data_IF_640437443238
#
_entry.id   IF_640437443238
#
_cell.length_a   1.000
_cell.length_b   1.000
_cell.length_c   1.000
_cell.angle_alpha   90.00
_cell.angle_beta   90.00
_cell.angle_gamma   90.00
#
_symmetry.space_group_name_H-M   'P 1'
#
loop_
_entity.id
_entity.type
_entity.pdbx_description
1 polymer ?
#
# COMPACT_ATOMS: atom_id res chain seq x y z
N UNK A 1 6.49 6.42 30.03
CA UNK A 1 5.41 5.65 30.73
C UNK A 1 5.77 3.77 30.21
N UNK A 2 5.42 2.78 31.72
CA UNK A 2 5.75 1.90 31.80
C UNK A 2 4.63 1.00 31.33
N UNK A 3 4.42 0.01 30.32
CA UNK A 3 3.34 -1.21 29.59
C UNK A 3 3.10 -1.98 31.19
N UNK A 4 1.62 -2.20 30.69
CA UNK A 4 1.01 -3.09 31.69
C UNK A 4 1.97 -4.40 31.76
N UNK A 5 1.88 -5.73 32.64
CA UNK A 5 2.01 -6.43 32.43
C UNK A 5 1.51 -7.50 31.70
N UNK A 6 0.57 -7.56 31.11
CA UNK A 6 -0.32 -7.86 30.12
C UNK A 6 0.14 -7.83 28.78
N UNK A 7 0.49 -5.93 28.77
CA UNK A 7 1.03 -5.66 26.90
C UNK A 7 2.70 -6.65 27.24
N UNK A 8 3.31 -6.25 28.55
CA UNK A 8 4.38 -6.69 28.04
C UNK A 8 4.52 -8.28 27.71
N UNK A 9 3.69 -8.84 28.44
CA UNK A 9 3.93 -10.82 27.90
C UNK A 9 3.70 -10.38 26.28
N UNK A 10 1.90 -9.61 26.10
CA UNK A 10 2.03 -9.84 24.83
C UNK A 10 2.82 -9.01 23.54
N UNK A 11 3.66 -8.04 24.00
CA UNK A 11 5.08 -7.87 23.19
C UNK A 11 5.91 -8.83 23.31
N UNK A 12 6.29 -9.25 24.20
CA UNK A 12 7.46 -10.55 24.48
C UNK A 12 7.21 -11.73 23.63
N UNK A 13 5.61 -11.88 23.20
CA UNK A 13 5.32 -13.10 22.55
C UNK A 13 5.09 -12.75 20.95
N UNK A 14 5.37 -11.80 20.50
CA UNK A 14 5.51 -11.01 18.99
C UNK A 14 6.81 -11.98 18.47
N UNK A 15 7.16 -12.11 16.86
CA UNK A 15 7.87 -12.86 16.55
C UNK A 15 8.91 -12.46 16.14
N UNK A 16 10.49 -12.96 16.31
CA UNK A 16 11.54 -12.09 16.08
C UNK A 16 12.62 -12.71 15.47
N UNK A 17 12.16 -12.44 14.13
CA UNK A 17 13.46 -13.31 13.41
C UNK A 17 14.94 -12.71 13.05
N UNK A 18 15.26 -11.53 13.92
CA UNK A 18 16.63 -11.31 14.67
C UNK A 18 17.28 -11.42 15.54
N UNK A 19 16.85 -13.10 16.25
CA UNK A 19 17.24 -13.43 17.36
C UNK A 19 18.84 -13.45 17.03
N UNK A 20 19.61 -13.11 18.04
CA UNK A 20 21.02 -13.67 18.16
C UNK A 20 21.91 -12.31 17.32
N UNK A 21 21.14 -11.19 16.14
CA UNK A 21 21.83 -10.50 15.66
C UNK A 21 21.48 -9.11 16.69
N UNK A 22 20.16 -8.56 17.20
CA UNK A 22 20.27 -8.15 18.05
C UNK A 22 19.44 -8.55 19.76
N UNK A 23 19.63 -7.38 20.48
CA UNK A 23 19.39 -7.63 21.90
C UNK A 23 17.48 -7.85 21.70
N UNK A 24 16.90 -8.90 22.65
CA UNK A 24 15.45 -9.14 22.35
C UNK A 24 13.86 -8.59 21.54
N UNK A 25 14.34 -7.31 22.46
CA UNK A 25 13.35 -5.71 22.42
C UNK A 25 13.49 -5.26 21.14
N UNK A 26 15.03 -5.23 20.33
CA UNK A 26 15.10 -4.38 19.36
C UNK A 26 15.06 -5.34 18.10
N UNK A 27 15.24 -6.76 18.20
CA UNK A 27 14.88 -7.57 17.04
C UNK A 27 13.22 -7.78 16.95
N UNK A 28 12.24 -8.07 17.87
CA UNK A 28 11.03 -7.63 17.79
C UNK A 28 10.46 -6.32 17.52
N UNK A 29 11.10 -5.53 17.91
CA UNK A 29 10.11 -3.99 17.14
C UNK A 29 11.11 -4.21 15.47
N UNK A 30 11.86 -4.59 15.30
CA UNK A 30 12.17 -4.67 14.11
C UNK A 30 11.61 -5.83 13.31
N UNK A 31 11.42 -6.51 13.55
CA UNK A 31 10.28 -7.67 12.91
C UNK A 31 8.72 -7.14 12.65
N UNK A 32 8.42 -6.26 13.84
CA UNK A 32 6.94 -6.54 14.08
C UNK A 32 6.61 -4.73 13.67
N UNK A 33 7.51 -3.40 13.80
CA UNK A 33 6.70 -2.05 13.57
C UNK A 33 5.86 -2.02 12.41
N UNK A 34 5.40 -1.32 12.29
CA UNK A 34 4.05 -0.99 11.53
C UNK A 34 4.24 0.25 11.35
N UNK A 35 4.36 1.02 10.20
CA UNK A 35 4.53 2.32 9.50
C UNK A 35 3.34 3.45 10.39
N UNK A 36 3.97 4.49 11.12
CA UNK A 36 3.05 5.31 11.77
C UNK A 36 3.09 6.83 11.13
N UNK A 37 2.52 7.54 10.56
CA UNK A 37 3.16 8.88 9.85
C UNK A 37 3.05 9.69 8.62
N UNK A 38 3.28 10.22 8.37
CA UNK A 38 2.84 10.82 6.94
C UNK A 38 3.23 9.76 5.78
N UNK A 39 2.74 8.82 5.47
CA UNK A 39 3.12 7.85 4.31
C UNK A 39 2.84 8.18 2.73
N UNK A 40 3.83 8.49 2.13
CA UNK A 40 3.89 8.14 0.75
C UNK A 40 4.58 6.73 0.69
N UNK A 41 4.04 5.84 0.90
CA UNK A 41 4.69 4.21 0.75
C UNK A 41 4.55 3.77 -0.49
N UNK A 42 4.17 4.62 -1.04
CA UNK A 42 3.69 4.22 -3.06
C UNK A 42 5.19 4.59 -3.49
N UNK A 43 6.01 5.71 -3.03
CA UNK A 43 7.23 5.85 -3.60
C UNK A 43 8.64 5.24 -3.19
N UNK A 44 8.12 4.01 -2.28
CA UNK A 44 9.19 3.64 -1.86
C UNK A 44 10.20 4.29 -0.68
N UNK A 45 9.54 5.50 0.17
CA UNK A 45 9.98 5.99 1.03
C UNK A 45 9.78 5.01 2.32
N UNK A 46 10.51 5.48 3.48
CA UNK A 46 10.16 4.88 4.05
C UNK A 46 9.44 5.56 5.07
N UNK A 47 8.31 5.22 5.77
CA UNK A 47 7.96 5.85 7.35
C UNK A 47 9.31 6.73 8.38
N UNK A 48 9.13 7.86 8.49
CA UNK A 48 9.66 8.70 9.79
C UNK A 48 10.05 7.61 11.38
N UNK A 49 8.42 7.49 11.35
CA UNK A 49 7.89 6.89 12.14
C UNK A 49 7.36 5.36 12.47
N UNK A 50 7.70 4.20 13.18
CA UNK A 50 7.16 3.18 13.13
C UNK A 50 6.55 2.89 14.63
N UNK A 51 5.72 2.18 14.87
CA UNK A 51 5.23 1.51 15.96
C UNK A 51 4.99 0.23 16.02
N UNK A 52 4.91 -0.05 17.43
CA UNK A 52 4.25 -1.85 17.56
C UNK A 52 2.39 -1.68 18.10
N UNK A 53 1.91 -2.11 17.32
CA UNK A 53 0.39 -2.84 17.45
C UNK A 53 0.11 -3.68 17.57
N UNK A 54 -0.11 -4.03 19.07
CA UNK A 54 0.10 -5.82 19.20
C UNK A 54 -0.56 -6.37 19.06
N UNK A 55 -1.81 -6.32 18.28
CA UNK A 55 -2.71 -6.99 17.70
C UNK A 55 -2.86 -6.60 16.35
N UNK A 56 -2.20 -5.83 15.55
CA UNK A 56 -2.07 -5.37 14.15
C UNK A 56 -0.44 -5.90 13.92
N UNK A 57 0.61 -6.18 14.57
CA UNK A 57 1.81 -6.42 14.45
C UNK A 57 1.83 -8.39 14.10
N UNK A 58 0.20 -8.88 14.22
CA UNK A 58 0.29 -10.19 14.24
C UNK A 58 -0.22 -10.92 13.05
N UNK A 59 -0.94 -9.70 12.10
CA UNK A 59 -0.98 -9.72 10.81
C UNK A 59 -0.06 -10.29 9.76
N UNK A 60 0.01 -11.68 9.17
CA UNK A 60 0.85 -12.05 7.87
C UNK A 60 1.40 -11.56 6.70
N UNK A 61 2.33 -11.75 5.80
CA UNK A 61 2.37 -11.10 4.85
C UNK A 61 1.43 -11.92 3.64
N UNK A 62 0.74 -11.13 2.70
CA UNK A 62 0.80 -11.98 1.39
C UNK A 62 1.17 -11.28 0.25
N UNK A 63 1.58 -11.02 -0.91
CA UNK A 63 1.75 -10.35 -2.02
C UNK A 63 0.48 -10.36 -2.92
N UNK A 64 -0.30 -10.94 -2.50
CA UNK A 64 -2.18 -10.31 -2.51
C UNK A 64 -3.31 -9.89 -1.29
N UNK A 65 -2.55 -9.19 -0.83
CA UNK A 65 -3.47 -8.70 1.01
C UNK A 65 -4.67 -8.53 0.55
N UNK A 66 -5.67 -9.45 1.50
CA UNK A 66 -6.68 -9.31 2.24
C UNK A 66 -7.45 -7.92 2.82
N UNK A 67 -6.30 -7.45 3.55
CA UNK A 67 -6.60 -6.60 4.48
C UNK A 67 -5.36 -5.27 4.00
N UNK A 68 -5.81 -4.32 4.13
CA UNK A 68 -4.86 -2.99 4.07
C UNK A 68 -4.15 -1.98 5.37
N UNK A 69 -3.36 -1.98 5.91
CA UNK A 69 -3.43 -1.17 7.57
C UNK A 69 -3.42 0.79 7.08
N UNK A 70 -3.86 1.72 7.32
CA UNK A 70 -4.03 3.17 7.42
C UNK A 70 -3.29 3.72 8.79
N UNK A 71 -2.62 4.54 8.78
CA UNK A 71 -2.16 5.40 9.84
C UNK A 71 -2.93 6.49 9.63
N UNK A 72 -4.13 6.67 11.07
CA UNK A 72 -5.15 8.21 11.35
C UNK A 72 -4.24 9.16 11.82
N UNK A 73 -3.54 10.03 11.21
CA UNK A 73 -2.60 10.96 11.90
C UNK A 73 -3.25 11.85 12.78
N UNK A 74 -4.75 11.86 12.56
CA UNK A 74 -5.65 13.35 13.41
C UNK A 74 -6.20 12.19 14.49
N UNK A 75 -5.79 11.18 14.43
CA UNK A 75 -6.75 10.13 15.45
C UNK A 75 -5.71 9.30 16.00
N UNK A 76 -4.33 9.51 15.74
CA UNK A 76 -3.00 9.12 15.89
C UNK A 76 -3.38 7.16 16.44
N UNK A 77 -4.30 6.55 14.98
CA UNK A 77 -4.42 5.40 15.33
C UNK A 77 -4.35 4.86 14.08
N UNK A 78 -3.86 2.96 13.87
CA UNK A 78 -3.82 2.75 13.10
C UNK A 78 -4.78 1.61 12.85
N UNK A 79 -5.56 1.88 11.56
CA UNK A 79 -6.65 1.19 11.07
C UNK A 79 -6.38 -0.16 9.86
N UNK A 80 -6.90 -1.35 10.54
CA UNK A 80 -7.29 -2.28 9.37
C UNK A 80 -8.25 -2.15 8.43
N UNK A 81 -8.33 -2.63 7.10
CA UNK A 81 -9.80 -2.64 6.40
C UNK A 81 -9.41 -3.85 5.67
N UNK A 82 -10.72 -4.79 5.33
CA UNK A 82 -10.86 -5.93 4.55
C UNK A 82 -10.87 -4.68 3.12
N UNK A 83 -10.05 -5.42 2.10
CA UNK A 83 -9.95 -5.20 0.80
C UNK A 83 -11.08 -5.85 0.03
N UNK A 84 -11.33 -7.02 0.47
CA UNK A 84 -12.86 -7.75 -0.38
C UNK A 84 -13.52 -8.43 0.66
N UNK A 85 -14.36 -9.36 0.37
CA UNK A 85 -15.42 -10.34 1.44
C UNK A 85 -14.24 -11.45 1.50
N UNK A 86 -13.90 -11.54 3.31
CA UNK A 86 -13.20 -12.56 3.75
C UNK A 86 -13.71 -13.85 4.29
N UNK A 87 -13.39 -14.85 3.66
CA UNK A 87 -14.23 -16.30 4.24
C UNK A 87 -13.77 -16.80 5.33
N UNK A 88 -14.76 -16.92 6.31
CA UNK A 88 -14.57 -17.82 7.74
C UNK A 88 -13.24 -18.44 7.62
N UNK A 89 -12.42 -18.48 8.23
CA UNK A 89 -11.07 -19.45 8.29
C UNK A 89 -9.96 -18.96 7.58
N UNK A 90 -10.43 -17.99 6.78
CA UNK A 90 -9.16 -17.35 5.55
C UNK A 90 -8.52 -16.40 6.71
N UNK A 91 -7.14 -16.41 6.37
CA UNK A 91 -5.88 -15.82 7.27
C UNK A 91 -5.76 -14.54 6.75
N UNK A 92 -6.27 -13.56 7.40
CA UNK A 92 -6.02 -12.37 7.43
C UNK A 92 -4.42 -11.55 7.19
N UNK A 93 -4.28 -10.92 5.70
CA UNK A 93 -2.89 -10.82 5.62
C UNK A 93 -2.54 -9.43 5.01
N UNK A 94 -1.74 -8.86 5.36
CA UNK A 94 -1.48 -7.65 4.76
C UNK A 94 0.08 -8.10 3.95
N UNK A 95 0.57 -7.05 3.42
CA UNK A 95 1.62 -6.64 2.33
C UNK A 95 3.14 -6.13 2.96
N UNK A 96 4.14 -7.05 3.38
CA UNK A 96 5.30 -6.51 3.78
C UNK A 96 6.31 -5.59 2.98
N UNK A 97 6.08 -5.84 1.75
CA UNK A 97 7.08 -5.54 1.33
C UNK A 97 6.27 -4.83 -0.44
N UNK A 98 7.20 -3.83 -1.19
CA UNK A 98 6.55 -3.58 -1.99
C UNK A 98 5.57 -3.89 -2.63
N UNK A 99 4.50 -3.64 -2.83
CA UNK A 99 3.45 -4.82 -3.72
C UNK A 99 3.85 -4.95 -5.09
N UNK A 100 4.41 -4.05 -5.66
CA UNK A 100 4.66 -3.96 -7.63
C UNK A 100 6.22 -4.48 -7.64
N UNK A 101 6.94 -4.69 -6.81
CA UNK A 101 7.85 -5.16 -6.82
C UNK A 101 7.89 -6.58 -7.34
N UNK A 102 8.95 -6.93 -8.90
CA UNK A 102 8.94 -8.25 -9.14
C UNK A 102 9.41 -9.69 -7.96
N UNK A 103 8.59 -10.61 -8.45
CA UNK A 103 9.04 -12.04 -7.49
C UNK A 103 10.34 -12.01 -6.68
N UNK A 104 11.04 -12.17 -7.30
CA UNK A 104 12.65 -12.35 -6.88
C UNK A 104 12.81 -11.31 -5.93
N UNK A 105 12.42 -10.06 -6.08
CA UNK A 105 12.83 -8.93 -5.26
C UNK A 105 11.90 -9.02 -3.68
N UNK A 106 10.72 -9.75 -4.07
CA UNK A 106 9.83 -9.68 -3.01
C UNK A 106 10.11 -10.46 -2.11
N UNK A 107 10.40 -11.93 -2.63
CA UNK A 107 11.31 -12.51 -1.71
C UNK A 107 12.86 -12.30 -1.24
N UNK A 108 13.40 -11.69 -1.72
CA UNK A 108 14.79 -11.19 -1.38
C UNK A 108 14.48 -10.41 -0.20
N UNK A 109 12.96 -9.85 -0.28
CA UNK A 109 13.25 -8.16 1.15
C UNK A 109 12.15 -9.46 2.20
N UNK A 110 11.58 -10.02 1.61
CA UNK A 110 10.99 -11.28 2.52
C UNK A 110 11.59 -12.09 3.35
N UNK A 111 13.11 -12.69 2.69
CA UNK A 111 13.92 -13.28 3.61
C UNK A 111 14.79 -12.12 4.20
N UNK A 112 15.68 -10.75 3.47
CA UNK A 112 16.64 -10.32 4.30
C UNK A 112 16.05 -9.04 5.41
N UNK A 113 14.33 -8.87 5.53
CA UNK A 113 13.83 -8.13 6.64
C UNK A 113 13.29 -9.09 7.27
N UNK A 114 12.47 -9.88 6.99
CA UNK A 114 11.36 -10.82 8.10
C UNK A 114 11.96 -12.46 8.50
N UNK A 115 13.33 -12.66 7.64
CA UNK A 115 13.65 -14.54 7.81
C UNK A 115 12.98 -15.27 7.25
N UNK A 116 11.40 -14.99 5.96
CA UNK A 116 10.73 -16.17 5.82
C UNK A 116 10.68 -15.73 4.07
N UNK A 117 10.47 -17.03 3.65
CA UNK A 117 9.90 -17.66 2.07
C UNK A 117 8.67 -17.30 1.74
N UNK A 118 8.11 -16.51 0.66
CA UNK A 118 6.91 -16.47 0.66
C UNK A 118 6.15 -17.40 0.10
N UNK A 119 5.23 -18.43 0.46
CA UNK A 119 4.68 -19.03 -0.22
C UNK A 119 2.74 -18.72 -0.63
N UNK A 120 2.60 -17.33 -0.54
CA UNK A 120 1.42 -17.02 -0.80
C UNK A 120 0.85 -17.56 -2.41
N UNK A 121 0.08 -17.35 -2.78
CA UNK A 121 -0.67 -18.05 -3.87
C UNK A 121 -0.13 -17.06 -5.34
N UNK A 122 0.18 -16.11 -5.42
CA UNK A 122 1.04 -15.42 -6.45
C UNK A 122 2.42 -15.52 -6.23
N UNK A 123 3.34 -16.22 -5.30
CA UNK A 123 4.89 -16.55 -5.28
C UNK A 123 5.07 -18.25 -5.57
N UNK A 124 3.97 -19.11 -5.31
CA UNK A 124 3.51 -20.22 -5.69
C UNK A 124 3.28 -20.52 -7.03
N UNK A 125 3.25 -19.98 -7.83
CA UNK A 125 2.87 -19.70 -9.00
C UNK A 125 3.82 -20.47 -10.15
N UNK A 126 3.33 -21.45 -11.24
CA UNK A 126 4.16 -21.70 -11.77
C UNK A 126 5.21 -20.65 -12.85
N UNK A 127 6.27 -20.92 -13.11
CA UNK A 127 7.21 -20.05 -13.24
C UNK A 127 6.78 -18.89 -14.54
N UNK A 128 6.20 -20.11 -15.65
CA UNK A 128 5.56 -19.23 -16.66
C UNK A 128 4.37 -17.75 -16.36
N UNK A 129 3.54 -18.18 -15.65
CA UNK A 129 2.51 -17.23 -14.99
C UNK A 129 2.96 -16.25 -13.98
N UNK A 130 4.30 -16.56 -13.02
CA UNK A 130 4.99 -15.86 -12.32
C UNK A 130 5.65 -14.49 -13.75
N UNK A 131 6.16 -14.82 -14.22
CA UNK A 131 6.84 -13.59 -15.57
C UNK A 131 5.26 -13.21 -15.88
N UNK A 132 4.60 -13.82 -16.14
CA UNK A 132 3.53 -12.47 -16.51
C UNK A 132 2.93 -11.68 -15.25
N UNK A 133 2.93 -12.42 -14.20
CA UNK A 133 2.47 -11.50 -13.26
C UNK A 133 3.97 -10.28 -12.99
N UNK A 134 4.40 -10.53 -12.94
CA UNK A 134 5.91 -10.01 -12.93
C UNK A 134 6.24 -8.57 -13.96
N UNK A 135 5.68 -9.20 -15.06
CA UNK A 135 5.13 -7.63 -16.15
C UNK A 135 4.01 -7.22 -15.96
N UNK A 136 3.23 -7.66 -15.23
CA UNK A 136 2.20 -6.53 -14.93
C UNK A 136 2.22 -5.53 -13.74
N UNK A 137 2.93 -6.36 -13.00
CA UNK A 137 3.30 -5.12 -11.43
C UNK A 137 4.77 -4.40 -12.28
N UNK A 138 5.53 -4.75 -13.16
CA UNK A 138 6.23 -3.65 -13.54
C UNK A 138 5.05 -2.53 -14.72
N UNK A 139 4.46 -2.99 -15.07
CA UNK A 139 3.50 -2.45 -16.01
C UNK A 139 3.18 -1.12 -15.14
N UNK A 140 1.82 -2.02 -13.89
CA UNK A 140 1.85 -0.88 -13.14
C UNK A 140 2.83 0.33 -12.55
N UNK A 141 3.76 -0.55 -12.00
CA UNK A 141 4.66 0.62 -11.51
C UNK A 141 5.52 1.67 -12.41
N UNK A 142 5.50 1.30 -13.34
CA UNK A 142 5.60 2.36 -14.42
C UNK A 142 4.49 2.97 -15.22
N UNK A 143 3.80 2.74 -15.07
CA UNK A 143 2.45 3.67 -15.78
C UNK A 143 2.51 4.67 -14.31
N UNK A 144 2.31 3.91 -13.30
CA UNK A 144 2.65 5.50 -11.72
C UNK A 144 3.33 6.19 -12.47
N UNK A 145 5.18 5.60 -12.27
CA UNK A 145 5.66 6.86 -12.72
C UNK A 145 5.45 8.02 -13.45
N UNK A 146 4.92 7.45 -14.88
CA UNK A 146 4.88 8.17 -15.73
C UNK A 146 3.64 9.13 -15.68
N UNK A 147 2.66 8.74 -14.86
CA UNK A 147 1.70 9.51 -14.34
C UNK A 147 2.08 10.24 -13.22
N UNK A 148 3.11 10.06 -12.63
CA UNK A 148 3.70 11.41 -11.75
C UNK A 148 4.71 12.26 -12.34
N UNK A 149 5.49 12.22 -13.69
CA UNK A 149 5.70 13.01 -14.25
C UNK A 149 5.23 13.94 -15.06
N UNK A 150 4.03 13.90 -15.45
CA UNK A 150 3.42 14.19 -16.00
C UNK A 150 2.51 16.06 -15.04
N UNK A 151 3.48 16.07 -14.23
CA UNK A 151 3.33 17.22 -13.42
C UNK A 151 2.75 17.48 -12.13
N UNK A 152 1.88 16.37 -12.14
CA UNK A 152 1.37 16.18 -10.75
C UNK A 152 1.08 15.11 -10.02
N UNK A 153 1.75 14.94 -8.92
CA UNK A 153 1.70 13.75 -8.15
C UNK A 153 0.74 13.56 -7.48
N UNK A 154 -0.31 12.97 -7.85
CA UNK A 154 -1.48 12.24 -6.72
C UNK A 154 -1.49 11.99 -5.60
N UNK A 155 -0.24 10.48 -6.01
CA UNK A 155 -0.15 10.11 -4.68
C UNK A 155 0.86 10.33 -3.68
N UNK A 156 2.03 11.43 -4.44
CA UNK A 156 2.52 12.10 -3.10
C UNK A 156 1.93 13.44 -2.18
N UNK A 157 0.68 13.38 -2.05
CA UNK A 157 0.47 14.56 -1.63
C UNK A 157 -1.32 15.09 -1.86
N UNK A 158 -1.92 13.68 -0.94
CA UNK A 158 -3.35 14.15 -0.69
C UNK A 158 -3.36 15.40 0.59
N UNK A 159 -2.85 15.93 1.08
CA UNK A 159 -2.37 16.92 1.77
C UNK A 159 -2.27 18.38 1.46
N UNK A 160 -1.28 17.85 -0.39
CA UNK A 160 -1.11 19.88 -0.91
C UNK A 160 -1.45 19.85 -2.02
N UNK A 161 -2.54 18.94 -2.97
CA UNK A 161 -3.00 19.57 -4.38
C UNK A 161 -3.84 20.40 -3.80
N UNK A 162 -2.88 21.90 -3.45
CA UNK A 162 -3.86 22.98 -4.03
C UNK A 162 -4.15 23.12 -5.60
N UNK A 163 -5.78 23.47 -5.97
CA UNK A 163 -6.29 23.42 -7.58
C UNK A 163 -5.32 24.03 -8.56
N UNK A 164 -4.39 23.31 -8.73
CA UNK A 164 -3.44 24.01 -9.98
C UNK A 164 -3.60 23.30 -11.08
N UNK A 165 -4.60 22.31 -11.18
CA UNK A 165 -4.69 21.11 -12.01
C UNK A 165 -5.19 21.81 -13.10
N UNK A 166 -5.92 22.81 -13.32
CA UNK A 166 -7.00 23.58 -14.53
C UNK A 166 -5.64 23.98 -15.67
N UNK A 167 -4.48 24.13 -15.36
CA UNK A 167 -3.56 24.53 -16.63
C UNK A 167 -2.77 22.69 -17.32
N UNK A 168 -3.65 21.56 -17.49
CA UNK A 168 -3.39 20.55 -18.06
C UNK A 168 -4.16 20.81 -18.93
N UNK A 169 -2.84 20.31 -20.46
CA UNK A 169 -4.02 20.80 -21.53
C UNK A 169 -4.38 19.50 -22.24
N UNK A 170 -5.78 19.65 -22.59
CA UNK A 170 -6.88 18.75 -23.01
C UNK A 170 -5.90 17.13 -23.17
N UNK A 171 -5.32 17.09 -24.23
CA UNK A 171 -4.88 15.95 -24.22
C UNK A 171 -4.06 15.57 -23.27
N UNK A 172 -3.39 16.08 -21.75
CA UNK A 172 -2.49 15.76 -21.05
C UNK A 172 -3.56 14.84 -20.62
N UNK A 173 -4.76 15.27 -20.13
CA UNK A 173 -5.80 14.83 -19.18
C UNK A 173 -6.55 13.42 -19.50
N UNK A 174 -6.91 13.72 -20.84
CA UNK A 174 -6.79 12.18 -21.80
C UNK A 174 -5.88 10.83 -21.61
N UNK A 175 -4.34 11.02 -22.00
CA UNK A 175 -3.16 10.53 -21.28
C UNK A 175 -3.36 9.75 -20.23
N UNK A 176 -3.40 10.61 -19.33
CA UNK A 176 -3.72 10.85 -18.21
C UNK A 176 -4.59 9.23 -17.57
N UNK A 177 -6.24 9.39 -18.23
CA UNK A 177 -7.24 8.71 -17.54
C UNK A 177 -7.11 7.55 -18.74
N UNK A 178 -6.21 7.34 -19.64
CA UNK A 178 -6.52 5.92 -20.49
C UNK A 178 -5.33 5.25 -19.85
N UNK A 179 -3.58 5.95 -18.79
CA UNK A 179 -3.08 5.21 -18.08
C UNK A 179 -3.65 4.57 -16.94
N UNK A 180 -4.42 5.14 -16.41
CA UNK A 180 -5.10 4.97 -15.24
C UNK A 180 -6.31 3.87 -15.32
N UNK A 181 -6.86 3.52 -16.30
CA UNK A 181 -7.56 2.66 -17.28
C UNK A 181 -6.74 1.38 -17.12
N UNK A 182 -5.57 1.34 -17.55
CA UNK A 182 -4.54 0.28 -18.15
C UNK A 182 -3.75 0.06 -17.04
N UNK A 183 -4.30 0.80 -15.46
CA UNK A 183 -3.49 0.61 -14.34
C UNK A 183 -4.59 -0.67 -13.46
N UNK A 184 -5.94 -0.05 -13.68
CA UNK A 184 -7.23 -0.81 -13.27
C UNK A 184 -7.20 -1.92 -13.71
N UNK A 185 -7.09 -1.97 -15.33
CA UNK A 185 -6.70 -3.35 -16.39
C UNK A 185 -5.68 -4.05 -15.18
N UNK A 186 -4.95 -3.78 -15.35
CA UNK A 186 -3.52 -4.97 -14.60
C UNK A 186 -3.56 -5.06 -13.57
N UNK A 187 -4.20 -4.60 -11.85
CA UNK A 187 -4.69 -4.69 -10.93
C UNK A 187 -5.48 -5.71 -10.68
N UNK A 188 -6.39 -5.68 -11.69
CA UNK A 188 -7.69 -6.90 -11.64
C UNK A 188 -6.62 -8.27 -12.06
N UNK A 189 -6.21 -8.09 -13.09
CA UNK A 189 -5.80 -9.47 -13.91
C UNK A 189 -4.56 -9.70 -12.44
N UNK A 190 -4.11 -9.19 -11.75
CA UNK A 190 -3.31 -9.46 -10.53
C UNK A 190 -4.09 -9.96 -9.24
N UNK A 191 -5.23 -9.78 -9.33
CA UNK A 191 -5.66 -9.44 -7.95
C UNK A 191 -5.67 -8.91 -6.94
N UNK A 192 -5.51 -7.56 -7.25
CA UNK A 192 -4.68 -6.92 -5.97
C UNK A 192 -5.70 -5.02 -6.22
N UNK A 193 -6.88 -5.30 -6.90
CA UNK A 193 -7.20 -3.98 -7.91
C UNK A 193 -7.57 -3.44 -6.21
N UNK A 194 -8.81 -4.58 -5.06
CA UNK A 194 -9.01 -3.60 -4.03
C UNK A 194 -7.61 -3.65 -2.97
N UNK A 195 -6.71 -3.87 -2.45
CA UNK A 195 -5.53 -3.57 -1.93
C UNK A 195 -5.58 -1.93 -2.19
N UNK A 196 -5.43 -1.68 -4.04
CA UNK A 196 -4.90 -0.14 -4.41
C UNK A 196 -6.40 0.35 -5.34
N UNK A 197 -7.67 -0.16 -5.02
CA UNK A 197 -7.98 0.69 -5.87
C UNK A 197 -8.77 1.90 -5.73
N UNK A 198 -9.00 1.81 -4.19
CA UNK A 198 -9.75 3.18 -3.41
C UNK A 198 -8.34 4.28 -3.73
N UNK A 199 -7.28 4.15 -4.08
CA UNK A 199 -6.90 5.37 -4.16
C UNK A 199 -6.59 5.11 -5.46
N UNK A 200 -6.83 4.47 -6.56
CA UNK A 200 -7.07 4.97 -8.45
C UNK A 200 -8.58 5.57 -8.43
N UNK A 201 -9.20 5.20 -7.74
CA UNK A 201 -11.14 5.46 -7.74
C UNK A 201 -10.90 6.98 -7.19
N UNK A 202 -9.66 7.25 -6.10
CA UNK A 202 -9.71 8.55 -5.18
C UNK A 202 -9.30 9.59 -6.37
N UNK A 203 -7.82 9.44 -6.74
CA UNK A 203 -7.06 10.14 -7.93
C UNK A 203 -7.68 9.72 -9.43
N UNK A 204 -8.51 9.12 -9.58
CA UNK A 204 -9.36 9.32 -11.05
C UNK A 204 -10.38 10.10 -11.07
N UNK A 205 -11.22 10.51 -9.80
CA UNK A 205 -12.12 11.10 -9.36
C UNK A 205 -11.95 12.73 -9.17
N UNK A 206 -10.84 12.57 -8.75
CA UNK A 206 -9.93 14.32 -8.48
C UNK A 206 -9.54 14.54 -9.91
N UNK A 207 -9.16 13.88 -10.94
CA UNK A 207 -8.75 14.35 -12.43
C UNK A 207 -10.41 14.61 -12.95
N UNK A 208 -11.43 13.58 -12.83
CA UNK A 208 -12.78 14.28 -13.81
C UNK A 208 -13.04 15.32 -12.84
N UNK A 209 -13.21 15.38 -11.60
CA UNK A 209 -14.18 16.64 -11.44
C UNK A 209 -12.96 17.33 -11.28
N UNK A 210 -11.23 17.76 -11.47
CA UNK A 210 -11.08 18.83 -11.45
C UNK A 210 -11.34 19.68 -13.07
N UNK A 211 -12.06 18.78 -13.93
CA UNK A 211 -12.41 18.94 -15.26
C UNK A 211 -13.97 19.15 -15.58
N UNK A 212 -14.16 19.65 -14.47
CA UNK A 212 -16.23 19.85 -14.51
C UNK A 212 -15.70 21.35 -14.47
N UNK A 213 -16.67 22.29 -15.56
CA UNK A 213 -16.64 23.68 -14.94
C UNK A 213 -17.47 23.90 -13.60
N UNK A 214 -17.24 24.80 -12.40
CA UNK A 214 -17.81 24.91 -11.50
C UNK A 214 -19.00 25.35 -11.81
N UNK A 215 -20.23 24.51 -11.76
CA UNK A 215 -22.01 25.00 -11.26
C UNK A 215 -21.43 26.33 -10.87
N UNK A 216 -21.74 27.44 -11.04
CA UNK A 216 -22.05 28.55 -10.00
C UNK A 216 -23.10 28.39 -9.22
N UNK A 217 -23.22 29.18 -7.83
CA UNK A 217 -24.19 28.55 -7.03
C UNK A 217 -25.28 29.20 -7.50
N UNK A 218 -26.76 27.98 -7.66
CA UNK A 218 -28.44 28.19 -7.95
C UNK A 218 -28.39 29.44 -8.01
N UNK A 219 -28.67 30.48 -8.47
CA UNK A 219 -29.20 31.42 -8.49
C UNK A 219 -30.73 31.11 -7.49
N UNK A 220 -31.31 31.85 -6.71
CA UNK A 220 -32.11 31.79 -5.94
C UNK A 220 -33.05 32.88 -6.56
N UNK A 221 -34.12 32.30 -6.69
CA UNK A 221 -35.31 32.90 -7.38
C UNK A 221 -35.92 33.73 -6.12
#
# INVERSE_FOLDING_TARGET
MKLKESEQREFFSLSNCHRGRFPPLIGICRTNALPCGDQSTLAGETAERAGIFLLGSRFNSSCIPNVNNFWDDTRQKISFRALRDIDVGEELCICYTELFSPHAERQRKGKLAFGFDCTCATCTLPTTEQKASDERRAGIQRLYGEIAECGNNPSLGVRKVRPRLSRLIPWGRELTREKAKMIIKLLKQEGILEASGSIFYYDGFQFCASGLPRMGPPHRC
#
